data_IF_395018557851
#
_entry.id   IF_395018557851
#
_cell.length_a   1.000
_cell.length_b   1.000
_cell.length_c   1.000
_cell.angle_alpha   90.00
_cell.angle_beta   90.00
_cell.angle_gamma   90.00
#
_symmetry.space_group_name_H-M   'P 1'
#
loop_
_entity.id
_entity.type
_entity.pdbx_description
1 polymer ?
#
# COMPACT_ATOMS: atom_id res chain seq x y z
N UNK A 1 20.03 16.90 -1.71
CA UNK A 1 19.21 15.75 -1.62
C UNK A 1 18.38 15.24 -0.27
N UNK A 2 19.40 15.06 0.83
CA UNK A 2 19.27 14.12 2.20
C UNK A 2 17.83 14.94 3.04
N UNK A 3 17.50 16.40 3.25
CA UNK A 3 16.28 16.80 3.47
C UNK A 3 15.02 16.74 2.62
N UNK A 4 15.16 16.37 1.27
CA UNK A 4 13.95 16.18 0.90
C UNK A 4 12.94 14.80 0.91
N UNK A 5 13.65 14.22 1.05
CA UNK A 5 13.14 12.39 1.43
C UNK A 5 12.63 12.30 3.42
N UNK A 6 13.32 13.14 3.56
CA UNK A 6 13.09 13.30 5.56
C UNK A 6 11.83 13.32 5.74
N UNK A 7 11.11 14.53 5.07
CA UNK A 7 10.02 15.00 5.12
C UNK A 7 8.81 13.92 4.66
N UNK A 8 8.75 13.15 3.66
CA UNK A 8 8.27 12.00 3.31
C UNK A 8 8.84 10.93 3.82
N UNK A 9 9.21 10.73 4.62
CA UNK A 9 9.80 9.68 5.82
C UNK A 9 9.15 9.79 7.00
N UNK A 10 8.49 11.11 7.72
CA UNK A 10 8.24 11.46 8.58
C UNK A 10 6.14 11.21 7.85
N UNK A 11 5.90 11.64 6.81
CA UNK A 11 4.84 11.77 6.61
C UNK A 11 4.47 9.64 6.39
N UNK A 12 5.20 9.41 5.89
CA UNK A 12 4.78 8.02 5.88
C UNK A 12 4.68 7.13 7.25
N UNK A 13 5.17 8.02 8.25
CA UNK A 13 5.23 7.13 9.97
C UNK A 13 4.23 7.90 10.36
N UNK A 14 3.70 9.41 10.11
CA UNK A 14 2.49 10.00 10.74
C UNK A 14 1.06 8.90 9.79
N UNK A 15 1.28 8.35 8.61
CA UNK A 15 0.30 7.77 8.11
C UNK A 15 0.10 6.37 8.49
N UNK A 16 1.43 6.05 9.02
CA UNK A 16 1.53 4.45 10.02
C UNK A 16 0.87 4.30 11.60
N UNK A 17 1.13 5.22 12.40
CA UNK A 17 1.02 5.21 13.16
C UNK A 17 -0.87 5.18 13.83
N UNK A 18 -1.55 6.43 13.05
CA UNK A 18 -3.06 6.01 13.33
C UNK A 18 -3.65 4.77 12.77
N UNK A 19 -2.89 4.07 11.54
CA UNK A 19 -3.47 3.11 10.83
C UNK A 19 -3.50 1.54 11.66
N UNK A 20 -1.92 2.06 12.23
CA UNK A 20 -1.88 0.76 14.11
C UNK A 20 -2.36 0.65 14.80
N UNK A 21 -3.02 2.52 15.42
CA UNK A 21 -3.60 2.83 16.67
C UNK A 21 -5.69 2.23 16.85
N UNK A 22 -5.64 2.35 15.20
CA UNK A 22 -7.16 1.79 14.84
C UNK A 22 -6.98 0.62 14.81
N UNK A 23 -6.01 -0.48 14.21
CA UNK A 23 -5.90 -1.52 14.36
C UNK A 23 -6.07 -2.02 15.77
N UNK A 24 -5.29 -1.27 16.70
CA UNK A 24 -4.95 -2.01 18.06
C UNK A 24 -6.35 -1.64 18.91
N UNK A 25 -6.59 -0.78 19.20
CA UNK A 25 -7.95 0.04 20.18
C UNK A 25 -9.43 -0.06 19.33
N UNK A 26 -9.08 0.63 18.28
CA UNK A 26 -10.89 0.48 17.32
C UNK A 26 -10.94 -0.92 16.86
N UNK A 27 -10.51 -1.24 16.20
CA UNK A 27 -11.03 -2.63 15.60
C UNK A 27 -11.25 -3.96 16.22
N UNK A 28 -10.94 -4.21 17.75
CA UNK A 28 -11.29 -5.32 18.39
C UNK A 28 -12.52 -5.04 18.78
N UNK A 29 -13.23 -3.80 18.95
CA UNK A 29 -14.54 -3.62 19.39
C UNK A 29 -15.63 -3.73 18.38
N UNK A 30 -15.21 -4.30 17.00
CA UNK A 30 -16.04 -4.39 15.83
C UNK A 30 -15.94 -6.16 15.81
N UNK A 31 -15.70 -6.65 17.13
CA UNK A 31 -15.45 -8.38 16.72
C UNK A 31 -17.11 -8.68 16.96
N UNK A 32 -17.61 -7.81 17.93
CA UNK A 32 -19.21 -8.66 17.99
C UNK A 32 -20.10 -8.51 17.08
N UNK A 33 -19.59 -7.35 16.07
CA UNK A 33 -20.65 -6.54 15.15
C UNK A 33 -20.03 -7.46 13.81
N UNK A 34 -18.71 -7.41 13.48
CA UNK A 34 -18.66 -7.88 12.06
C UNK A 34 -18.55 -9.30 12.00
N UNK A 35 -18.88 -10.12 10.78
CA UNK A 35 -18.04 -11.30 10.68
C UNK A 35 -16.87 -11.82 11.20
N UNK A 36 -15.90 -12.92 12.04
CA UNK A 36 -14.63 -12.77 12.04
C UNK A 36 -14.17 -13.21 11.02
N UNK A 37 -14.66 -13.23 10.09
CA UNK A 37 -13.53 -13.49 8.73
C UNK A 37 -13.86 -12.30 8.05
N UNK A 38 -14.35 -10.89 8.03
CA UNK A 38 -14.21 -10.00 7.32
C UNK A 38 -13.26 -9.10 8.27
N UNK A 39 -13.01 -9.62 10.02
CA UNK A 39 -12.27 -8.76 10.91
C UNK A 39 -10.64 -9.50 10.46
N UNK A 40 -11.03 -10.76 10.01
CA UNK A 40 -9.50 -11.26 9.60
C UNK A 40 -8.82 -10.43 8.28
N UNK A 41 -9.81 -10.40 6.94
CA UNK A 41 -9.75 -9.80 6.10
C UNK A 41 -9.32 -8.44 6.49
N UNK A 42 -9.87 -7.60 7.30
CA UNK A 42 -9.37 -5.87 7.62
C UNK A 42 -8.10 -6.16 8.35
N UNK A 43 -7.50 -7.24 9.46
CA UNK A 43 -6.17 -7.18 10.07
C UNK A 43 -5.08 -7.48 8.58
N UNK A 44 -5.47 -8.73 8.29
CA UNK A 44 -4.78 -9.14 6.66
C UNK A 44 -4.71 -7.95 5.79
N UNK A 45 -5.42 -6.77 5.68
CA UNK A 45 -5.11 -5.62 4.56
C UNK A 45 -4.24 -4.68 5.44
N UNK A 46 -4.52 -4.29 7.15
CA UNK A 46 -3.45 -3.97 7.57
C UNK A 46 -2.44 -3.87 7.49
N UNK A 47 -1.97 -5.34 7.67
CA UNK A 47 -0.37 -5.84 7.93
C UNK A 47 0.12 -5.54 5.97
N UNK A 48 -0.66 -5.86 5.16
CA UNK A 48 0.27 -6.06 4.44
C UNK A 48 0.16 -3.77 3.51
N UNK A 49 -0.45 -3.27 4.33
CA UNK A 49 -0.25 -1.74 4.37
C UNK A 49 0.88 -1.01 4.95
N UNK A 50 1.13 -1.70 6.03
CA UNK A 50 2.09 -1.49 6.99
C UNK A 50 3.21 -2.12 6.10
N UNK A 51 3.25 -2.56 5.32
CA UNK A 51 4.44 -3.74 4.54
C UNK A 51 4.99 -2.41 3.36
N UNK A 52 3.36 -2.07 2.74
CA UNK A 52 3.88 -1.49 1.72
C UNK A 52 4.45 0.17 2.27
N UNK A 53 4.12 0.15 3.42
CA UNK A 53 4.80 1.71 4.16
C UNK A 53 6.26 1.45 4.54
N UNK A 54 6.83 0.09 4.94
CA UNK A 54 8.07 -0.22 5.37
C UNK A 54 9.15 -0.39 3.51
N UNK A 55 8.26 -0.62 2.64
CA UNK A 55 9.00 -0.70 1.74
C UNK A 55 9.40 0.20 0.34
N UNK A 56 7.75 1.65 1.17
CA UNK A 56 8.00 3.07 0.31
C UNK A 56 9.17 3.61 0.99
N UNK A 57 9.30 3.00 2.45
CA UNK A 57 10.70 3.99 3.08
C UNK A 57 11.75 3.58 2.84
N UNK A 58 11.76 2.07 2.56
CA UNK A 58 13.28 1.48 1.93
C UNK A 58 13.77 2.13 0.67
N UNK A 59 12.63 2.39 0.07
CA UNK A 59 13.06 3.14 -1.45
C UNK A 59 13.13 4.69 -1.03
N UNK A 60 12.81 5.32 -0.44
CA UNK A 60 13.30 6.57 0.32
C UNK A 60 14.46 6.69 0.69
N UNK A 61 15.02 5.71 1.56
CA UNK A 61 16.70 5.22 1.98
C UNK A 61 17.59 4.84 0.74
N UNK A 62 16.83 4.16 -0.53
CA UNK A 62 17.67 4.32 -1.34
C UNK A 62 17.75 5.70 -2.47
N UNK A 63 16.88 6.22 -2.51
CA UNK A 63 17.42 7.90 -3.27
C UNK A 63 18.44 8.39 -2.33
N UNK A 64 18.30 8.80 -0.56
CA UNK A 64 19.33 8.91 0.21
C UNK A 64 20.49 8.74 0.19
N UNK A 65 20.65 7.51 -0.61
CA UNK A 65 22.03 6.66 -1.05
C UNK A 65 22.56 6.49 -2.01
N UNK A 66 21.34 7.64 -2.95
CA UNK A 66 22.10 7.78 -4.25
C UNK A 66 21.90 6.57 -5.72
N UNK A 67 21.34 5.85 -4.18
CA UNK A 67 21.04 4.26 -5.14
C UNK A 67 19.30 4.09 -5.69
N UNK A 68 18.70 5.52 -6.58
CA UNK A 68 17.80 5.60 -6.96
C UNK A 68 17.23 4.42 -7.80
N UNK A 69 18.41 5.10 -8.84
CA UNK A 69 18.92 3.89 -10.28
C UNK A 69 19.35 2.40 -10.12
N UNK A 70 18.80 1.90 -9.05
CA UNK A 70 18.69 0.51 -9.23
C UNK A 70 17.60 -0.54 -9.06
N UNK A 71 18.23 -1.62 -9.07
CA UNK A 71 17.60 -2.81 -9.21
C UNK A 71 16.78 -3.27 -7.92
N UNK A 72 17.00 -2.63 -6.94
CA UNK A 72 16.53 -2.72 -5.35
C UNK A 72 15.77 -1.81 -5.19
N UNK A 73 15.67 -0.24 -5.75
CA UNK A 73 14.49 0.28 -5.72
C UNK A 73 13.22 -0.02 -6.92
N UNK A 74 13.39 -0.77 -7.58
CA UNK A 74 12.59 -1.10 -9.09
C UNK A 74 11.69 -2.41 -8.43
N UNK A 75 12.51 -3.49 -7.53
CA UNK A 75 12.09 -4.46 -6.47
C UNK A 75 11.40 -3.43 -5.11
N UNK A 76 11.55 -2.44 -4.82
CA UNK A 76 11.00 -2.09 -4.27
C UNK A 76 9.70 -1.50 -4.41
N UNK A 77 9.51 -0.95 -5.44
CA UNK A 77 8.24 -0.51 -6.00
C UNK A 77 7.58 -1.62 -6.69
N UNK A 78 8.20 -2.61 -6.86
CA UNK A 78 7.28 -4.33 -7.57
C UNK A 78 6.47 -4.41 -5.80
N UNK A 79 7.28 -4.37 -4.92
CA UNK A 79 6.55 -4.68 -3.56
C UNK A 79 5.44 -3.99 -3.34
N UNK A 80 5.62 -2.55 -3.56
CA UNK A 80 4.63 -1.92 -3.40
C UNK A 80 3.32 -1.91 -4.14
N UNK A 81 3.59 -2.17 -5.23
CA UNK A 81 2.51 -2.76 -6.61
C UNK A 81 1.68 -3.41 -6.01
N UNK A 82 2.60 -5.11 -5.97
CA UNK A 82 1.90 -6.19 -5.25
C UNK A 82 0.83 -6.20 -3.96
N UNK A 83 1.61 -5.24 -3.26
CA UNK A 83 0.51 -4.86 -1.56
C UNK A 83 -0.22 -4.11 -2.33
N UNK A 84 -0.52 -3.15 -3.08
CA UNK A 84 -1.93 -2.47 -3.48
C UNK A 84 -2.75 -3.04 -4.04
N UNK A 85 -2.26 -4.35 -5.06
CA UNK A 85 -3.31 -5.26 -5.87
C UNK A 85 -3.64 -6.29 -4.50
N UNK A 86 -3.26 -6.62 -3.55
CA UNK A 86 -3.06 -7.75 -1.99
C UNK A 86 -4.48 -7.05 -2.02
N UNK A 87 -4.07 -5.60 -1.60
CA UNK A 87 -5.14 -5.05 -0.70
C UNK A 87 -6.56 -4.85 -1.20
N UNK A 88 -6.67 -4.82 -2.71
CA UNK A 88 -7.90 -4.49 -3.68
C UNK A 88 -8.33 -5.42 -3.62
N UNK A 89 -7.73 -6.97 -3.38
CA UNK A 89 -8.48 -8.30 -3.85
C UNK A 89 -9.09 -8.53 -2.75
N UNK A 90 -8.41 -8.41 -1.03
CA UNK A 90 -8.82 -8.64 0.23
C UNK A 90 -10.41 -8.00 0.48
N UNK A 91 -10.24 -6.49 -0.07
CA UNK A 91 -11.12 -5.74 0.03
C UNK A 91 -12.72 -6.02 -0.49
N UNK A 92 -11.86 -6.16 -2.07
CA UNK A 92 -12.98 -7.04 -2.92
C UNK A 92 -13.90 -8.35 -3.07
N UNK A 93 -12.66 -9.22 -1.92
CA UNK A 93 -13.08 -10.43 -1.05
C UNK A 93 -14.28 -9.87 0.29
N UNK A 94 -14.16 -8.78 0.44
CA UNK A 94 -14.60 -8.46 1.89
C UNK A 94 -16.22 -8.10 1.09
N UNK A 95 -15.99 -7.16 0.39
CA UNK A 95 -17.21 -6.70 0.00
C UNK A 95 -18.57 -7.25 -0.05
N UNK A 96 -18.80 -8.63 -0.93
CA UNK A 96 -19.65 -9.05 -0.52
C UNK A 96 -20.51 -9.89 0.51
N UNK A 97 -19.20 -9.96 1.57
CA UNK A 97 -19.76 -10.60 2.88
C UNK A 97 -20.60 -9.04 3.79
N UNK A 98 -19.72 -7.89 3.18
CA UNK A 98 -20.77 -6.83 3.78
C UNK A 98 -21.89 -6.25 3.35
N UNK A 99 -22.03 -6.59 2.14
CA UNK A 99 -23.30 -5.90 1.71
C UNK A 99 -24.80 -6.00 2.19
N UNK A 100 -25.21 -7.55 2.74
CA UNK A 100 -25.84 -7.91 3.79
C UNK A 100 -25.97 -7.43 5.14
N UNK A 101 -25.11 -6.78 5.33
CA UNK A 101 -25.26 -6.13 6.66
C UNK A 101 -25.48 -4.93 5.92
N UNK A 102 -24.64 -4.70 5.27
CA UNK A 102 -24.86 -2.52 4.82
C UNK A 102 -27.01 -2.74 4.58
N UNK A 103 -27.43 -3.33 4.35
CA UNK A 103 -28.77 -3.55 3.59
C UNK A 103 -29.11 -4.01 5.41
N UNK A 104 -29.22 -4.55 6.01
CA UNK A 104 -29.82 -5.07 7.28
C UNK A 104 -29.61 -3.52 7.94
N UNK A 105 -28.39 -2.88 8.16
CA UNK A 105 -28.28 -2.07 9.15
C UNK A 105 -28.67 -0.38 8.68
N UNK A 106 -29.47 -0.53 7.04
CA UNK A 106 -29.35 0.45 6.54
C UNK A 106 -28.60 1.72 6.37
N UNK A 107 -26.82 1.23 6.65
CA UNK A 107 -26.04 1.90 6.58
C UNK A 107 -25.04 1.72 5.16
N UNK A 108 -25.20 2.17 4.07
CA UNK A 108 -24.49 2.38 2.76
C UNK A 108 -23.07 2.33 2.85
N UNK A 109 -22.42 2.96 4.26
CA UNK A 109 -21.13 2.85 4.24
C UNK A 109 -20.48 1.76 4.50
N UNK A 110 -20.76 0.95 5.15
CA UNK A 110 -20.39 -0.45 5.05
C UNK A 110 -19.60 -0.91 3.83
N UNK A 111 -21.00 -0.34 2.66
CA UNK A 111 -20.38 -0.99 1.74
C UNK A 111 -19.72 -0.41 0.76
N UNK A 112 -19.69 1.15 0.50
CA UNK A 112 -19.10 2.43 0.23
C UNK A 112 -18.03 2.00 0.54
N UNK A 113 -17.10 2.05 1.91
CA UNK A 113 -15.89 2.22 1.99
C UNK A 113 -14.19 1.09 1.76
N UNK A 114 -15.03 0.12 1.62
CA UNK A 114 -14.26 -1.22 0.83
C UNK A 114 -13.85 -0.57 -0.49
N UNK A 115 -15.02 -0.11 -1.40
CA UNK A 115 -14.89 0.22 -2.48
C UNK A 115 -14.06 1.59 -3.13
N UNK A 116 -14.00 2.79 -1.84
CA UNK A 116 -13.26 3.61 -2.00
C UNK A 116 -11.39 3.10 -1.79
N UNK A 117 -11.83 2.27 -0.62
CA UNK A 117 -9.98 1.51 -0.63
C UNK A 117 -9.51 0.73 -1.83
N UNK A 118 -10.27 0.09 -2.50
CA UNK A 118 -10.04 -0.89 -3.88
C UNK A 118 -9.61 0.51 -4.70
N UNK A 119 -10.24 1.43 -5.12
CA UNK A 119 -10.05 2.46 -5.92
C UNK A 119 -8.57 3.53 -5.65
N UNK A 120 -8.41 3.50 -4.69
CA UNK A 120 -7.40 3.86 -4.14
C UNK A 120 -6.41 3.23 -4.27
N UNK A 121 -6.15 2.05 -3.68
CA UNK A 121 -5.23 0.71 -4.19
C UNK A 121 -4.89 0.48 -5.37
N UNK A 122 -6.26 0.54 -6.18
CA UNK A 122 -5.88 0.16 -7.74
C UNK A 122 -4.99 1.61 -8.53
N UNK A 123 -5.29 3.04 -8.20
CA UNK A 123 -4.51 4.07 -8.74
C UNK A 123 -3.06 3.91 -8.04
N UNK A 124 -2.86 3.43 -6.89
CA UNK A 124 -1.33 3.30 -6.54
C UNK A 124 -0.11 2.07 -7.23
N UNK A 125 -1.15 0.92 -7.18
CA UNK A 125 -0.38 0.28 -8.07
C UNK A 125 -0.70 0.34 -9.64
N UNK A 126 -1.35 0.91 -10.33
CA UNK A 126 -0.99 1.44 -11.78
C UNK A 126 0.21 2.63 -11.50
N UNK A 127 0.03 3.44 -10.58
CA UNK A 127 1.38 4.03 -10.68
C UNK A 127 2.90 3.67 -10.51
N UNK A 128 2.75 2.83 -9.41
CA UNK A 128 3.67 2.06 -9.16
C UNK A 128 4.58 1.26 -10.14
N UNK A 129 3.47 0.63 -10.89
CA UNK A 129 3.65 -0.31 -11.90
C UNK A 129 4.03 0.41 -13.23
N UNK A 130 3.69 2.47 -13.28
CA UNK A 130 4.38 2.92 -14.33
C UNK A 130 6.02 3.24 -13.91
N UNK A 131 5.77 4.31 -12.38
CA UNK A 131 7.15 4.30 -12.09
C UNK A 131 7.85 2.81 -12.23
N UNK A 132 7.55 1.93 -11.99
CA UNK A 132 8.74 0.49 -11.76
C UNK A 132 9.02 0.28 -13.32
N UNK A 133 8.45 0.45 -14.07
CA UNK A 133 8.81 0.32 -15.66
C UNK A 133 9.80 1.58 -15.99
N UNK A 134 9.64 2.82 -15.56
CA UNK A 134 10.32 4.06 -16.12
C UNK A 134 11.71 3.52 -15.78
N UNK A 135 11.72 3.34 -13.99
CA UNK A 135 12.81 2.94 -13.95
C UNK A 135 13.62 1.76 -14.06
N UNK A 136 13.15 0.73 -15.01
CA UNK A 136 13.96 0.04 -15.29
C UNK A 136 14.52 0.28 -16.52
N UNK A 137 13.55 1.10 -17.18
CA UNK A 137 14.31 1.22 -18.45
C UNK A 137 15.71 2.51 -18.79
N UNK A 138 15.47 3.60 -17.82
CA UNK A 138 16.37 4.35 -16.97
C UNK A 138 17.78 3.43 -16.81
N UNK A 139 17.81 2.25 -15.93
CA UNK A 139 18.63 1.69 -15.74
C UNK A 139 19.08 1.05 -16.63
N UNK A 140 18.80 0.27 -17.76
CA UNK A 140 18.91 -0.24 -18.68
C UNK A 140 19.82 0.53 -19.43
N UNK A 141 19.19 2.05 -19.96
CA UNK A 141 19.61 2.60 -20.72
C UNK A 141 21.59 3.23 -20.12
N UNK A 142 21.29 3.92 -18.88
CA UNK A 142 22.71 3.73 -18.06
C UNK A 142 23.38 2.69 -18.18
N UNK A 143 23.10 1.16 -17.84
CA UNK A 143 24.06 0.17 -18.09
C UNK A 143 24.49 0.21 -19.73
N UNK A 144 23.72 0.27 -20.36
CA UNK A 144 24.20 0.79 -21.63
C UNK A 144 25.43 1.50 -22.02
N UNK A 145 24.77 2.89 -21.97
CA UNK A 145 25.72 3.62 -21.67
C UNK A 145 27.48 3.57 -20.80
N UNK A 146 27.44 3.11 -20.12
CA UNK A 146 28.73 2.35 -19.32
C UNK A 146 29.52 1.20 -19.67
N UNK A 147 28.84 0.44 -20.41
CA UNK A 147 29.20 -0.65 -21.59
C UNK A 147 29.80 -0.22 -22.61
N UNK A 148 29.62 1.28 -22.86
CA UNK A 148 30.01 1.44 -24.85
C UNK A 148 31.27 2.77 -25.01
N UNK A 149 31.12 3.28 -23.26
CA UNK A 149 32.47 4.56 -23.29
C UNK A 149 33.26 3.69 -22.38
#
# INVERSE_FOLDING_TARGET
MKGTTLFLKIAVLLIGIPVLALCIFWLPSLADYLPNLVLIGVYAAAVVFLFALYQALKLLSYIDKNKAFSELSVSALKKIKNCAITISIIYAAILPLLIPLAEADDAPGLAAFPCIIIFGASVIAVFAAVLQRLLKEAIDIKSENDLTV
#
